data_IF_039868888465
#
_entry.id   IF_039868888465
#
_cell.length_a   1.000
_cell.length_b   1.000
_cell.length_c   1.000
_cell.angle_alpha   90.00
_cell.angle_beta   90.00
_cell.angle_gamma   90.00
#
_symmetry.space_group_name_H-M   'P 1'
#
loop_
_entity.id
_entity.type
_entity.pdbx_description
1 polymer ?
#
# COMPACT_ATOMS: atom_id res chain seq x y z
N UNK A 1 1.98 62.74 -14.43
CA UNK A 1 1.37 61.74 -13.23
C UNK A 1 1.26 60.46 -13.13
N UNK A 2 1.25 59.46 -12.02
CA UNK A 2 2.04 58.56 -11.48
C UNK A 2 1.24 57.37 -12.47
N UNK A 3 2.50 56.13 -12.17
CA UNK A 3 2.42 55.27 -12.78
C UNK A 3 0.82 54.04 -12.19
N UNK A 4 0.66 53.25 -13.20
CA UNK A 4 0.23 51.97 -12.50
C UNK A 4 -0.32 51.00 -13.38
N UNK A 5 0.74 50.09 -13.87
CA UNK A 5 1.29 49.07 -14.37
C UNK A 5 1.66 47.64 -13.39
N UNK A 6 0.56 47.70 -12.62
CA UNK A 6 0.53 46.52 -11.31
C UNK A 6 -0.96 45.97 -11.45
N UNK A 7 -1.12 45.20 -12.26
CA UNK A 7 -2.15 44.41 -11.97
C UNK A 7 -1.81 42.75 -12.19
N UNK A 8 -0.84 42.71 -13.10
CA UNK A 8 -0.64 41.21 -13.92
C UNK A 8 0.37 40.46 -13.25
N UNK A 9 1.59 40.94 -12.43
CA UNK A 9 2.16 40.13 -11.53
C UNK A 9 1.87 39.58 -10.43
N UNK A 10 0.19 40.23 -9.69
CA UNK A 10 -0.14 40.05 -8.75
C UNK A 10 -1.02 38.80 -8.75
N UNK A 11 -1.69 38.55 -9.98
CA UNK A 11 -2.38 37.43 -10.32
C UNK A 11 -1.70 36.20 -10.44
N UNK A 12 -0.45 36.67 -10.98
CA UNK A 12 0.60 35.20 -11.70
C UNK A 12 1.25 34.53 -10.16
N UNK A 13 0.82 35.39 -9.34
CA UNK A 13 2.28 35.36 -8.10
C UNK A 13 1.04 34.64 -6.90
N UNK A 14 -0.26 34.86 -7.21
CA UNK A 14 -1.28 34.33 -6.59
C UNK A 14 -1.95 32.99 -7.09
N UNK A 15 -1.50 32.54 -8.07
CA UNK A 15 -1.66 31.16 -8.81
C UNK A 15 -0.63 30.49 -8.75
N UNK A 16 0.22 30.76 -8.30
CA UNK A 16 1.41 30.05 -7.76
C UNK A 16 1.48 29.64 -6.15
N UNK A 17 0.60 30.60 -5.31
CA UNK A 17 1.04 30.05 -3.84
C UNK A 17 -0.19 28.59 -3.60
N UNK A 18 -0.97 28.09 -4.86
CA UNK A 18 -2.17 26.82 -4.84
C UNK A 18 -1.28 25.81 -5.03
N UNK A 19 0.23 25.91 -5.81
CA UNK A 19 0.81 24.41 -5.94
C UNK A 19 1.61 24.04 -5.16
N UNK A 20 1.82 24.58 -3.59
CA UNK A 20 1.97 23.21 -3.12
C UNK A 20 0.87 22.49 -2.17
N UNK A 21 0.75 21.57 -3.33
CA UNK A 21 -0.03 20.14 -3.56
C UNK A 21 0.56 19.65 -2.04
N UNK A 22 -0.03 19.97 -0.52
CA UNK A 22 -0.01 19.37 0.78
C UNK A 22 0.35 17.93 -0.02
N UNK A 23 0.99 16.81 -0.03
CA UNK A 23 1.30 15.58 0.39
C UNK A 23 0.82 15.57 2.04
N UNK A 24 -0.58 14.67 1.94
CA UNK A 24 -0.87 14.57 2.53
C UNK A 24 -0.04 13.74 3.53
N UNK A 25 0.23 14.39 4.69
CA UNK A 25 0.94 13.76 5.88
C UNK A 25 0.04 12.36 6.56
N UNK A 26 0.08 11.50 5.60
CA UNK A 26 -0.39 10.43 5.83
C UNK A 26 0.28 9.81 7.43
N UNK A 27 0.08 10.45 8.01
CA UNK A 27 0.35 10.02 9.72
C UNK A 27 -1.11 9.16 9.74
N UNK A 28 -0.67 7.95 9.15
CA UNK A 28 -1.88 7.28 10.05
C UNK A 28 -1.10 6.98 11.52
N UNK A 29 -1.47 7.51 12.47
CA UNK A 29 -0.53 6.93 13.64
C UNK A 29 -1.76 5.93 14.38
N UNK A 30 -1.01 4.94 13.87
CA UNK A 30 -0.99 3.77 14.14
C UNK A 30 -0.95 3.22 15.52
N UNK A 31 -1.23 4.28 16.66
CA UNK A 31 -0.89 4.22 18.17
C UNK A 31 -1.74 2.72 18.49
N UNK A 32 -0.97 1.88 18.51
CA UNK A 32 -1.43 0.50 19.14
C UNK A 32 -2.29 1.18 20.97
N UNK A 33 -3.04 1.40 21.02
CA UNK A 33 -3.66 0.95 22.62
C UNK A 33 -2.89 0.00 23.06
N UNK A 34 -2.70 0.02 24.42
CA UNK A 34 -1.73 -0.33 25.20
C UNK A 34 -2.88 -1.42 25.81
N UNK A 35 -2.73 -2.66 25.32
CA UNK A 35 -3.85 -3.69 25.93
C UNK A 35 -3.14 -3.99 27.20
N UNK A 36 -3.27 -3.41 28.71
CA UNK A 36 -3.04 -4.09 29.42
C UNK A 36 -3.25 -5.87 29.38
N UNK A 37 -2.09 -6.65 29.60
CA UNK A 37 -2.35 -8.11 29.67
C UNK A 37 -1.57 -7.91 30.98
N UNK A 38 -1.85 -8.48 32.40
CA UNK A 38 -1.50 -8.52 33.10
C UNK A 38 -1.07 -9.89 33.42
N UNK A 39 -0.26 -10.43 32.79
CA UNK A 39 0.70 -11.54 33.56
C UNK A 39 2.14 -11.70 34.46
N UNK A 40 1.75 -11.77 35.27
CA UNK A 40 2.58 -12.29 36.64
C UNK A 40 3.49 -13.39 35.99
N UNK A 41 4.59 -12.82 35.73
CA UNK A 41 5.72 -14.07 35.44
C UNK A 41 6.71 -14.58 36.91
N UNK A 42 6.76 -15.33 36.99
CA UNK A 42 7.76 -15.61 38.91
C UNK A 42 9.26 -15.50 38.10
N UNK A 43 9.64 -14.70 39.28
CA UNK A 43 11.40 -14.51 39.16
C UNK A 43 11.59 -15.66 39.32
N UNK A 44 13.04 -15.91 38.43
CA UNK A 44 14.71 -16.99 38.60
C UNK A 44 15.61 -16.23 38.44
N UNK A 45 16.62 -15.83 39.62
CA UNK A 45 17.93 -15.45 39.59
C UNK A 45 18.78 -16.60 39.48
N UNK A 46 19.91 -15.93 38.87
CA UNK A 46 21.51 -16.93 38.86
C UNK A 46 22.02 -16.01 37.77
N UNK A 47 22.80 -14.73 37.77
CA UNK A 47 24.15 -14.81 38.21
C UNK A 47 25.38 -15.14 37.46
N UNK A 48 26.58 -14.43 37.19
CA UNK A 48 27.26 -14.35 37.02
C UNK A 48 28.54 -15.00 36.14
N UNK A 49 29.49 -14.81 35.27
CA UNK A 49 30.23 -13.91 34.81
C UNK A 49 31.52 -14.32 33.96
N UNK A 50 31.66 -12.60 33.29
CA UNK A 50 33.12 -12.85 32.40
C UNK A 50 34.00 -13.37 32.08
N UNK A 51 34.28 -13.56 31.16
CA UNK A 51 36.12 -13.23 30.74
C UNK A 51 36.22 -13.75 29.16
N UNK A 52 37.47 -12.69 28.57
CA UNK A 52 38.04 -11.81 27.17
C UNK A 52 38.62 -12.78 26.64
N UNK A 53 38.89 -12.63 25.42
CA UNK A 53 40.04 -12.17 24.33
C UNK A 53 40.20 -12.91 22.91
N UNK A 54 40.58 -11.46 22.27
CA UNK A 54 41.09 -11.19 20.67
C UNK A 54 41.87 -12.90 20.30
N UNK A 55 42.18 -12.70 19.12
CA UNK A 55 41.99 -11.79 17.81
C UNK A 55 42.09 -12.85 16.79
N UNK A 56 42.25 -12.51 15.20
CA UNK A 56 42.82 -12.37 13.71
C UNK A 56 42.57 -14.03 13.12
N UNK A 57 42.53 -13.94 11.79
CA UNK A 57 42.76 -13.23 10.64
C UNK A 57 42.25 -13.62 9.32
N UNK A 58 42.46 -12.83 8.49
CA UNK A 58 42.14 -13.34 6.85
C UNK A 58 41.18 -13.86 5.98
N UNK A 59 40.70 -13.07 5.11
CA UNK A 59 40.19 -12.11 3.93
C UNK A 59 40.05 -13.55 2.94
N UNK A 60 39.55 -13.07 2.56
CA UNK A 60 38.98 -13.18 0.82
C UNK A 60 38.40 -11.93 0.07
N UNK A 61 39.01 -11.44 -0.73
CA UNK A 61 38.13 -10.14 -1.58
C UNK A 61 38.23 -10.76 -2.77
N UNK A 62 37.19 -11.26 -3.10
CA UNK A 62 36.39 -11.41 -4.37
C UNK A 62 36.28 -10.41 -5.54
N UNK A 63 36.84 -9.24 -6.67
CA UNK A 63 36.17 -7.93 -6.83
C UNK A 63 35.25 -8.11 -8.05
N UNK A 64 34.13 -7.03 -7.60
CA UNK A 64 33.43 -6.41 -8.98
C UNK A 64 33.65 -6.71 -10.30
N UNK A 65 32.29 -6.78 -10.38
CA UNK A 65 32.10 -6.34 -12.57
C UNK A 65 30.86 -5.52 -11.97
N UNK A 66 31.16 -4.42 -12.19
CA UNK A 66 30.02 -3.21 -12.64
C UNK A 66 29.42 -3.37 -13.82
N UNK A 67 28.38 -4.03 -13.71
CA UNK A 67 27.64 -2.92 -14.80
C UNK A 67 26.33 -1.64 -14.53
N UNK A 68 27.26 -1.29 -15.27
CA UNK A 68 26.40 -0.09 -15.13
C UNK A 68 25.16 0.02 -15.88
N UNK A 69 24.37 0.03 -16.58
CA UNK A 69 23.30 0.62 -17.10
C UNK A 69 21.83 0.68 -16.48
N UNK A 70 21.44 2.28 -16.50
CA UNK A 70 20.40 3.23 -16.06
C UNK A 70 20.08 3.00 -15.30
N UNK A 71 19.00 3.99 -14.17
CA UNK A 71 19.08 4.19 -13.11
C UNK A 71 17.52 3.40 -13.05
N UNK A 72 18.08 2.04 -11.87
CA UNK A 72 17.45 0.87 -11.71
C UNK A 72 15.80 1.39 -10.55
N UNK A 73 14.78 1.53 -10.95
CA UNK A 73 13.35 1.71 -10.20
C UNK A 73 13.88 0.76 -8.87
N UNK A 74 13.34 1.10 -7.79
CA UNK A 74 13.19 0.36 -6.29
C UNK A 74 12.27 -0.91 -6.51
N UNK A 75 12.01 -1.24 -7.36
CA UNK A 75 10.75 -2.70 -7.24
C UNK A 75 11.50 -3.85 -6.32
N UNK A 76 10.71 -3.55 -5.33
CA UNK A 76 10.92 -4.86 -4.30
C UNK A 76 10.02 -6.66 -4.72
N UNK A 77 11.15 -7.15 -4.47
CA UNK A 77 10.23 -8.46 -5.59
C UNK A 77 10.54 -9.74 -4.24
N UNK A 78 9.36 -10.82 -4.79
CA UNK A 78 8.86 -11.98 -4.51
C UNK A 78 8.69 -13.20 -5.09
N UNK A 79 9.10 -14.27 -4.84
CA UNK A 79 8.62 -15.44 -5.17
C UNK A 79 7.62 -16.79 -4.80
N UNK A 80 7.10 -17.07 -5.56
CA UNK A 80 6.34 -17.98 -5.03
C UNK A 80 4.65 -17.28 -5.38
N UNK A 81 4.49 -16.56 -5.95
CA UNK A 81 3.31 -16.18 -6.34
C UNK A 81 2.77 -16.37 -7.01
N UNK A 82 1.93 -16.72 -7.92
CA UNK A 82 1.11 -17.27 -9.06
C UNK A 82 1.28 -16.72 -10.44
N UNK A 83 1.75 -16.82 -11.58
CA UNK A 83 2.00 -16.19 -12.66
C UNK A 83 1.11 -15.18 -12.77
N UNK A 84 -0.62 -15.23 -12.91
CA UNK A 84 -1.64 -14.88 -13.15
C UNK A 84 -2.64 -15.55 -12.42
N UNK A 85 -4.12 -15.35 -12.67
CA UNK A 85 -5.23 -16.02 -12.06
C UNK A 85 -5.68 -17.07 -12.09
N UNK A 86 -5.07 -17.88 -13.70
CA UNK A 86 -5.53 -19.17 -13.81
C UNK A 86 -4.52 -19.81 -13.36
N UNK A 87 -3.20 -20.02 -13.09
CA UNK A 87 -2.58 -20.23 -12.02
C UNK A 87 -2.70 -20.46 -10.65
N UNK A 88 -3.35 -19.28 -9.92
CA UNK A 88 -3.77 -19.45 -8.91
C UNK A 88 -4.72 -20.23 -8.02
N UNK A 89 -4.73 -20.63 -7.32
CA UNK A 89 -5.50 -21.74 -6.17
C UNK A 89 -6.88 -20.61 -6.01
N UNK A 90 -7.87 -21.40 -5.79
CA UNK A 90 -9.53 -20.48 -6.31
C UNK A 90 -10.21 -20.74 -4.90
N UNK A 91 -9.37 -20.79 -4.11
CA UNK A 91 -10.08 -20.82 -2.35
C UNK A 91 -10.41 -18.72 -1.95
N UNK A 92 -9.37 -18.39 -2.80
CA UNK A 92 -9.17 -16.87 -2.44
C UNK A 92 -8.73 -16.08 -3.75
N UNK A 93 -8.56 -14.97 -3.47
CA UNK A 93 -7.89 -14.34 -4.70
C UNK A 93 -6.04 -14.32 -4.43
N UNK A 94 -5.37 -14.06 -5.24
CA UNK A 94 -4.09 -13.91 -5.08
C UNK A 94 -3.35 -13.13 -5.53
N UNK A 95 -2.68 -12.37 -5.26
CA UNK A 95 -1.39 -11.43 -5.65
C UNK A 95 -0.86 -11.91 -6.66
N UNK A 96 -0.38 -11.95 -7.82
CA UNK A 96 0.24 -12.36 -9.07
C UNK A 96 1.85 -11.63 -9.28
N UNK A 97 3.05 -12.15 -10.65
CA UNK A 97 3.69 -11.93 -10.60
C UNK A 97 4.72 -12.04 -9.51
N UNK A 98 5.29 -11.01 -9.41
CA UNK A 98 6.61 -11.03 -8.28
C UNK A 98 6.58 -10.07 -7.72
N UNK A 99 6.24 -8.84 -7.88
CA UNK A 99 5.79 -7.69 -6.75
C UNK A 99 5.57 -8.15 -5.17
N UNK A 100 6.28 -7.30 -4.67
CA UNK A 100 5.99 -7.86 -2.81
C UNK A 100 5.54 -6.43 -2.27
N UNK A 101 4.49 -6.73 -1.82
CA UNK A 101 3.83 -5.37 -1.00
C UNK A 101 4.91 -4.84 -0.16
N UNK A 102 5.36 -3.79 -0.26
CA UNK A 102 6.30 -2.97 0.32
C UNK A 102 5.79 -1.47 0.37
N UNK A 103 6.51 -0.67 1.84
CA UNK A 103 6.53 0.77 2.09
C UNK A 103 7.63 1.24 2.76
N UNK A 104 8.31 2.35 2.44
CA UNK A 104 8.93 2.78 3.26
C UNK A 104 8.87 4.27 2.84
N UNK A 105 9.53 5.08 4.23
CA UNK A 105 9.58 6.43 3.78
C UNK A 105 10.68 7.02 4.97
N UNK A 106 11.43 7.83 3.69
CA UNK A 106 12.67 8.59 4.46
C UNK A 106 12.27 10.11 3.99
N UNK A 107 12.05 10.89 4.85
CA UNK A 107 11.92 12.40 4.89
C UNK A 107 10.44 12.32 4.41
N UNK A 108 11.04 13.15 3.03
CA UNK A 108 10.01 13.80 2.02
C UNK A 108 9.49 12.22 1.03
N UNK A 109 10.70 11.35 0.74
CA UNK A 109 10.40 10.67 0.14
C UNK A 109 9.71 9.24 0.57
N UNK A 110 8.43 9.21 -0.28
CA UNK A 110 7.64 7.87 -0.08
C UNK A 110 7.69 6.73 -1.10
N UNK A 111 8.10 5.81 -0.86
CA UNK A 111 8.10 4.64 -1.63
C UNK A 111 6.73 3.82 -1.16
N UNK A 112 5.80 3.17 -2.21
CA UNK A 112 5.16 2.24 -1.46
C UNK A 112 4.79 1.55 -3.12
N UNK A 113 4.80 0.11 -2.80
CA UNK A 113 4.37 -0.97 -3.83
C UNK A 113 3.41 -1.81 -3.24
N UNK A 114 2.39 -1.88 -4.12
CA UNK A 114 1.07 -3.24 -4.18
C UNK A 114 1.29 -4.10 -4.70
N UNK A 115 0.66 -5.44 -4.97
CA UNK A 115 0.52 -6.44 -5.72
C UNK A 115 0.11 -6.24 -7.00
N UNK A 116 0.30 -6.78 -7.80
CA UNK A 116 -0.28 -7.14 -9.08
C UNK A 116 -1.72 -7.95 -8.94
N UNK A 117 -2.80 -8.37 -9.92
CA UNK A 117 -3.93 -9.22 -9.71
C UNK A 117 -3.97 -9.34 -11.54
N UNK A 118 -2.96 -9.77 -12.14
CA UNK A 118 -3.42 -10.22 -13.29
C UNK A 118 -3.90 -10.77 -13.58
N UNK A 119 -5.11 -11.07 -14.73
CA UNK A 119 -5.73 -12.44 -15.05
C UNK A 119 -7.07 -12.30 -14.15
N UNK A 120 -7.53 -11.64 -12.98
CA UNK A 120 -8.30 -11.52 -12.30
C UNK A 120 -9.82 -10.55 -13.31
N UNK A 121 -10.66 -10.84 -13.79
CA UNK A 121 -11.78 -10.53 -14.10
C UNK A 121 -13.06 -10.40 -13.16
N UNK A 122 -13.81 -9.46 -13.37
CA UNK A 122 -15.35 -9.68 -12.73
C UNK A 122 -15.52 -10.99 -12.99
N UNK A 123 -15.84 -11.63 -13.24
CA UNK A 123 -16.84 -13.06 -13.88
C UNK A 123 -15.72 -13.85 -12.99
N UNK A 124 -14.33 -13.81 -12.81
CA UNK A 124 -13.48 -14.93 -11.75
C UNK A 124 -13.76 -14.37 -10.36
N UNK A 125 -13.70 -13.03 -10.45
CA UNK A 125 -13.88 -13.21 -8.55
C UNK A 125 -14.89 -13.37 -8.41
N UNK A 126 -16.11 -12.72 -8.94
CA UNK A 126 -17.68 -13.63 -8.81
C UNK A 126 -17.87 -14.97 -8.07
N UNK A 127 -16.84 -15.57 -9.18
CA UNK A 127 -16.74 -16.95 -9.33
C UNK A 127 -16.01 -17.42 -7.82
N UNK A 128 -15.21 -17.25 -7.31
CA UNK A 128 -14.56 -16.92 -6.01
C UNK A 128 -15.04 -16.57 -4.62
N UNK A 129 -15.53 -15.48 -4.76
CA UNK A 129 -16.12 -14.47 -3.67
C UNK A 129 -17.51 -14.47 -3.62
N UNK A 130 -18.47 -14.89 -4.69
CA UNK A 130 -19.71 -14.40 -4.84
C UNK A 130 -20.18 -13.16 -5.63
N UNK A 131 -21.70 -12.97 -5.64
CA UNK A 131 -21.81 -11.96 -6.24
C UNK A 131 -21.23 -10.66 -4.64
N UNK A 132 -20.93 -9.36 -5.81
CA UNK A 132 -20.67 -8.59 -4.74
C UNK A 132 -22.33 -8.13 -3.88
N UNK A 133 -22.24 -7.17 -2.78
CA UNK A 133 -23.58 -6.77 -2.45
C UNK A 133 -24.01 -6.02 -2.76
N UNK A 134 -22.58 -5.21 -3.49
CA UNK A 134 -23.26 -3.77 -4.55
C UNK A 134 -22.02 -3.28 -5.07
N UNK A 135 -22.35 -2.83 -6.43
CA UNK A 135 -21.85 -2.31 -8.17
C UNK A 135 -21.45 -1.14 -7.73
N UNK A 136 -20.78 -0.02 -7.51
CA UNK A 136 -20.77 1.03 -7.62
C UNK A 136 -19.65 1.84 -8.74
N UNK A 137 -20.28 2.32 -10.15
CA UNK A 137 -20.17 3.11 -10.33
C UNK A 137 -20.08 4.46 -11.29
N UNK A 138 -20.31 4.72 -10.26
CA UNK A 138 -20.26 6.13 -9.77
C UNK A 138 -19.09 7.11 -9.60
N UNK A 139 -18.51 8.06 -10.32
CA UNK A 139 -16.87 8.48 -10.70
C UNK A 139 -17.07 9.22 -9.00
N UNK A 140 -17.74 10.03 -8.41
CA UNK A 140 -17.80 10.96 -7.22
C UNK A 140 -17.73 9.51 -6.41
N UNK A 141 -17.90 8.44 -6.17
CA UNK A 141 -17.38 7.47 -4.82
C UNK A 141 -16.07 7.39 -4.75
N UNK A 142 -15.02 6.96 -6.50
CA UNK A 142 -13.86 7.01 -6.21
C UNK A 142 -12.69 8.41 -6.28
N UNK A 143 -13.20 9.46 -6.20
CA UNK A 143 -12.78 11.05 -6.13
C UNK A 143 -13.04 11.34 -4.57
N UNK A 144 -14.04 10.98 -4.03
CA UNK A 144 -14.93 12.08 -2.57
C UNK A 144 -15.08 10.20 -1.90
N UNK A 145 -15.46 9.21 -1.61
CA UNK A 145 -15.52 8.43 -0.95
C UNK A 145 -14.87 6.75 -0.62
N UNK A 146 -14.25 6.63 -1.74
CA UNK A 146 -13.45 5.54 -1.54
C UNK A 146 -12.09 5.60 -0.86
N UNK A 147 -11.06 6.28 -0.91
CA UNK A 147 -9.86 6.62 -0.01
C UNK A 147 -10.42 6.49 1.62
N UNK A 148 -11.12 7.49 1.82
CA UNK A 148 -11.93 7.33 3.51
C UNK A 148 -12.05 6.11 4.08
N UNK A 149 -12.99 5.55 3.17
CA UNK A 149 -13.60 4.25 3.42
C UNK A 149 -12.91 2.71 3.43
N UNK A 150 -11.64 2.76 2.51
CA UNK A 150 -10.50 2.01 2.58
C UNK A 150 -9.66 2.34 3.67
N UNK A 151 -9.64 3.88 4.04
CA UNK A 151 -8.74 3.91 5.29
C UNK A 151 -9.24 3.16 6.03
N UNK A 152 -10.75 3.18 6.69
CA UNK A 152 -11.35 2.56 7.71
C UNK A 152 -11.47 1.22 7.68
N UNK A 153 -11.51 0.69 6.54
CA UNK A 153 -10.98 -1.14 6.53
C UNK A 153 -9.58 -1.81 6.86
N UNK A 154 -8.70 -0.39 6.48
CA UNK A 154 -7.22 -0.86 6.29
C UNK A 154 -7.06 -0.37 8.19
N UNK A 155 -7.46 0.12 8.95
CA UNK A 155 -7.28 0.60 9.89
C UNK A 155 -7.88 -0.55 11.12
N UNK A 156 -9.41 -1.50 10.39
CA UNK A 156 -9.58 -2.16 11.55
C UNK A 156 -8.85 -3.73 11.46
N UNK A 157 -8.38 -3.93 9.87
CA UNK A 157 -7.64 -5.06 9.39
C UNK A 157 -6.39 -4.69 10.62
N UNK A 158 -5.47 -4.04 10.60
CA UNK A 158 -4.65 -3.35 11.25
C UNK A 158 -4.51 -3.68 12.72
N UNK A 159 -5.73 -3.00 13.38
CA UNK A 159 -6.01 -3.37 14.72
C UNK A 159 -6.39 -4.68 15.47
N UNK A 160 -6.97 -5.23 14.23
CA UNK A 160 -7.01 -7.04 14.47
C UNK A 160 -5.42 -7.26 14.33
N UNK A 161 -4.54 -7.06 13.76
CA UNK A 161 -3.44 -7.80 13.41
C UNK A 161 -3.54 -8.47 12.48
N UNK A 162 -4.02 -8.69 11.54
CA UNK A 162 -4.21 -9.10 10.52
C UNK A 162 -3.14 -8.50 9.23
N UNK A 163 -2.89 -7.11 8.79
CA UNK A 163 -1.73 -6.90 8.30
C UNK A 163 -1.15 -5.88 9.31
N UNK A 164 0.21 -5.91 8.93
CA UNK A 164 1.54 -5.21 9.42
C UNK A 164 1.31 -3.44 8.94
N UNK A 165 2.07 -2.72 9.79
CA UNK A 165 1.92 -1.34 9.61
C UNK A 165 2.44 -0.80 7.81
N UNK A 166 3.26 -1.63 7.11
CA UNK A 166 4.06 -1.49 5.98
C UNK A 166 2.75 -1.83 5.44
N UNK A 167 2.13 -2.84 5.02
CA UNK A 167 1.02 -3.24 4.41
C UNK A 167 0.02 -2.38 4.22
N UNK A 168 -0.19 -1.60 5.79
CA UNK A 168 -1.24 -1.21 5.68
C UNK A 168 -1.01 0.35 4.91
N UNK A 169 0.16 0.83 5.02
CA UNK A 169 0.58 2.08 4.49
C UNK A 169 0.77 1.83 2.72
N UNK A 170 1.37 0.72 2.79
CA UNK A 170 1.31 0.30 1.13
C UNK A 170 -0.17 0.62 0.70
N UNK A 171 -1.33 -0.45 0.76
CA UNK A 171 -2.17 -0.33 0.08
C UNK A 171 -3.28 1.29 0.30
N UNK A 172 -2.98 1.60 1.70
CA UNK A 172 -3.64 2.99 1.74
C UNK A 172 -3.07 4.09 0.03
N UNK A 173 -1.62 4.01 -0.06
CA UNK A 173 -0.98 4.65 -1.05
C UNK A 173 -1.50 4.64 -2.04
N UNK A 174 -2.30 2.57 -2.63
CA UNK A 174 -2.75 2.36 -3.47
C UNK A 174 -3.96 2.69 -3.98
N UNK A 175 -5.04 3.14 -2.86
CA UNK A 175 -6.03 3.98 -2.66
C UNK A 175 -6.04 5.16 -2.70
N UNK A 176 -4.78 5.83 -2.75
CA UNK A 176 -4.91 7.01 -2.73
C UNK A 176 -4.26 7.48 -4.49
N UNK A 177 -3.82 6.58 -5.08
CA UNK A 177 -3.56 6.68 -6.45
C UNK A 177 -4.48 6.60 -7.19
N UNK A 178 -5.65 5.55 -7.09
CA UNK A 178 -6.51 5.14 -8.05
C UNK A 178 -7.79 6.33 -7.90
N UNK A 179 -7.08 7.15 -6.32
CA UNK A 179 -8.80 8.35 -6.50
C UNK A 179 -7.80 9.43 -7.01
N UNK A 180 -6.37 9.83 -7.21
CA UNK A 180 -5.73 10.57 -8.28
C UNK A 180 -6.26 10.26 -9.63
N UNK A 181 -5.73 9.21 -9.88
CA UNK A 181 -6.16 8.82 -11.26
C UNK A 181 -7.30 8.63 -11.91
N UNK A 182 -8.84 8.64 -10.82
CA UNK A 182 -10.02 8.98 -11.24
C UNK A 182 -10.04 10.73 -11.92
N UNK A 183 -9.50 11.39 -11.14
CA UNK A 183 -9.61 12.84 -11.52
C UNK A 183 -8.59 13.09 -13.21
N UNK A 184 -8.21 12.00 -13.44
CA UNK A 184 -7.49 12.34 -15.03
C UNK A 184 -8.69 11.19 -16.18
N UNK A 185 -9.80 11.04 -15.51
CA UNK A 185 -10.93 10.71 -16.39
C UNK A 185 -11.23 8.77 -16.38
N UNK A 186 -10.01 8.44 -15.67
CA UNK A 186 -10.35 6.98 -15.66
C UNK A 186 -11.46 6.31 -14.91
N UNK A 187 -12.43 5.46 -15.41
CA UNK A 187 -13.93 5.21 -15.11
C UNK A 187 -13.55 3.77 -14.43
N UNK A 188 -14.00 3.70 -13.45
CA UNK A 188 -13.81 2.19 -12.57
C UNK A 188 -15.15 1.70 -12.13
N UNK A 189 -14.88 0.19 -11.85
CA UNK A 189 -15.98 -0.34 -10.93
C UNK A 189 -15.79 -0.87 -10.12
N UNK A 190 -16.59 -0.67 -8.83
CA UNK A 190 -16.14 -1.05 -7.72
C UNK A 190 -17.12 -1.97 -6.97
N UNK A 191 -16.94 -3.26 -6.37
CA UNK A 191 -17.11 -4.02 -6.26
C UNK A 191 -17.35 -3.99 -4.29
N UNK A 192 -18.42 -4.09 -3.83
CA UNK A 192 -18.07 -3.96 -2.52
C UNK A 192 -18.97 -5.44 -1.47
N UNK A 193 -18.22 -6.53 -0.65
CA UNK A 193 -18.33 -7.29 0.13
C UNK A 193 -18.23 -7.32 1.14
N UNK A 194 -19.30 -8.33 2.15
CA UNK A 194 -19.13 -7.99 4.00
C UNK A 194 -19.48 -7.01 4.54
N UNK A 195 -20.54 -6.00 3.59
CA UNK A 195 -20.80 -4.70 4.12
C UNK A 195 -20.28 -3.60 4.25
N UNK A 196 -19.66 -3.29 3.02
CA UNK A 196 -18.46 -2.39 2.43
C UNK A 196 -16.92 -2.51 3.19
N UNK A 197 -16.78 -3.81 4.35
CA UNK A 197 -15.65 -4.10 4.54
C UNK A 197 -14.51 -4.49 3.51
N UNK A 198 -14.89 -5.41 2.45
CA UNK A 198 -13.48 -5.20 1.63
C UNK A 198 -14.21 -4.74 0.26
N UNK A 199 -13.42 -3.73 -0.79
CA UNK A 199 -13.50 -3.23 -1.97
C UNK A 199 -12.94 -4.16 -2.51
N UNK A 200 -13.42 -4.02 -4.00
CA UNK A 200 -12.47 -4.28 -5.05
C UNK A 200 -12.11 -3.35 -6.17
N UNK A 201 -11.86 -3.14 -6.78
CA UNK A 201 -12.03 -1.65 -7.83
C UNK A 201 -10.54 -2.57 -9.33
N UNK A 202 -12.04 -2.34 -10.28
CA UNK A 202 -11.67 -2.91 -11.77
C UNK A 202 -11.84 -1.37 -12.37
N UNK A 203 -10.89 -1.80 -13.63
CA UNK A 203 -10.95 -1.37 -14.30
C UNK A 203 -10.81 -2.31 -15.86
N UNK A 204 -11.89 -1.84 -16.94
CA UNK A 204 -11.86 -2.59 -17.75
C UNK A 204 -11.58 -4.02 -17.76
N UNK A 205 -13.04 -4.67 -16.86
CA UNK A 205 -12.86 -6.09 -16.40
C UNK A 205 -11.59 -6.22 -15.48
N UNK A 206 -10.52 -5.27 -15.40
CA UNK A 206 -9.54 -5.95 -14.93
C UNK A 206 -9.49 -5.80 -13.30
N UNK A 207 -8.62 -6.50 -12.59
CA UNK A 207 -8.94 -6.37 -11.00
C UNK A 207 -7.17 -5.69 -11.04
N UNK A 208 -7.95 -4.02 -10.23
CA UNK A 208 -6.85 -3.48 -10.05
C UNK A 208 -6.22 -3.60 -8.27
N UNK A 209 -7.44 -3.31 -7.82
CA UNK A 209 -6.98 -3.22 -6.39
C UNK A 209 -7.88 -3.96 -5.23
N UNK A 210 -7.56 -4.47 -4.45
CA UNK A 210 -8.60 -5.39 -3.56
C UNK A 210 -7.76 -4.67 -2.04
N UNK A 211 -9.39 -4.56 -0.81
CA UNK A 211 -9.04 -4.50 0.47
C UNK A 211 -8.11 -5.53 0.96
N UNK A 212 -6.82 -5.29 1.75
CA UNK A 212 -6.07 -6.31 1.91
C UNK A 212 -6.11 -7.15 3.26
N UNK A 213 -7.34 -7.68 2.95
CA UNK A 213 -8.12 -8.69 4.31
C UNK A 213 -7.43 -9.99 3.87
N UNK A 214 -6.71 -10.44 4.55
CA UNK A 214 -5.89 -12.14 4.42
C UNK A 214 -6.93 -13.27 4.18
N UNK A 215 -8.00 -13.26 4.70
CA UNK A 215 -9.37 -13.75 4.74
C UNK A 215 -9.94 -14.12 3.16
N UNK A 216 -9.72 -13.43 2.19
CA UNK A 216 -9.69 -13.22 1.01
C UNK A 216 -9.04 -12.63 -0.02
N UNK A 217 -7.98 -12.34 0.11
CA UNK A 217 -6.35 -12.26 -0.64
C UNK A 217 -5.14 -12.81 -0.31
N UNK A 218 -4.49 -13.11 -0.58
CA UNK A 218 -3.59 -13.73 -0.38
C UNK A 218 -2.18 -12.74 -1.23
N UNK A 219 -1.40 -12.06 -0.48
CA UNK A 219 0.10 -11.26 -1.24
C UNK A 219 1.05 -11.68 -0.30
N UNK A 220 2.39 -10.82 -0.70
CA UNK A 220 3.38 -11.41 0.13
C UNK A 220 4.07 -9.96 0.50
#
# INVERSE_FOLDING_TARGET
MKKQTLPLFFTLLLSLLFLSACVPDLKINFKKEPTTSTSKKKTFKKSSSSRSTSSNSSSDSSSSTSTTTQSSSNIVTTEGLPKNAQEAPKDKIYATGNLKVAYSRNGDNIFAQTPDYEGYTTALVQKILGNPEKQITDPTYIAESFENTELENIKGLYHEGKITGEQAHAFLMGAVDLKQASKFGVDYTIYTYKNNTIQLVFENDQLLYITPNPDVVFFK
#
